data_IF_227900109152
#
_entry.id   IF_227900109152
#
_cell.length_a   1.000
_cell.length_b   1.000
_cell.length_c   1.000
_cell.angle_alpha   90.00
_cell.angle_beta   90.00
_cell.angle_gamma   90.00
#
_symmetry.space_group_name_H-M   'P 1'
#
loop_
_entity.id
_entity.type
_entity.pdbx_description
1 polymer ?
#
# COMPACT_ATOMS: atom_id res chain seq x y z
N UNK A 1 -6.03 -5.67 13.81
CA UNK A 1 -6.91 -6.88 14.35
C UNK A 1 -5.65 -7.76 13.71
N UNK A 2 -5.56 -8.94 14.96
CA UNK A 2 -4.66 -9.78 14.49
C UNK A 2 -5.30 -10.85 13.18
N UNK A 3 -4.57 -10.73 11.98
CA UNK A 3 -4.40 -11.45 11.24
C UNK A 3 -4.35 -13.15 11.35
N UNK A 4 -5.25 -14.37 11.35
CA UNK A 4 -5.48 -15.46 11.50
C UNK A 4 -5.58 -16.38 10.67
N UNK A 5 -5.23 -15.80 9.33
CA UNK A 5 -5.29 -16.81 8.06
C UNK A 5 -4.18 -17.19 7.14
N UNK A 6 -3.93 -15.86 6.41
CA UNK A 6 -3.05 -16.22 5.63
C UNK A 6 -1.26 -15.54 6.03
N UNK A 7 -1.41 -13.87 6.89
CA UNK A 7 -0.56 -13.20 7.51
C UNK A 7 -0.73 -13.45 9.12
N UNK A 8 -0.22 -14.72 9.29
CA UNK A 8 -0.63 -15.10 10.77
C UNK A 8 0.23 -14.41 11.90
N UNK A 9 -0.69 -13.60 12.67
CA UNK A 9 0.74 -13.01 13.47
C UNK A 9 0.43 -11.32 13.37
N UNK A 10 -0.19 -10.68 11.87
CA UNK A 10 0.28 -9.59 11.74
C UNK A 10 -0.64 -8.88 11.97
N UNK A 11 -0.72 -7.53 11.62
CA UNK A 11 -1.71 -6.44 11.74
C UNK A 11 -2.55 -6.09 11.12
N UNK A 12 -3.49 -6.79 10.72
CA UNK A 12 -4.35 -6.27 9.68
C UNK A 12 -5.55 -5.87 9.50
N UNK A 13 -5.93 -4.71 9.09
CA UNK A 13 -7.20 -3.54 8.72
C UNK A 13 -7.96 -4.19 8.57
N UNK A 14 -8.30 -5.20 7.39
CA UNK A 14 -9.04 -5.88 7.03
C UNK A 14 -9.89 -7.09 7.53
N UNK A 15 -9.43 -7.59 8.77
CA UNK A 15 -9.48 -8.82 9.73
C UNK A 15 -10.75 -8.12 10.58
N UNK A 16 -11.87 -8.75 10.61
CA UNK A 16 -13.03 -9.19 11.12
C UNK A 16 -12.94 -9.73 11.62
N UNK A 17 -13.96 -9.77 13.01
CA UNK A 17 -14.33 -11.03 13.80
C UNK A 17 -15.45 -12.07 13.14
N UNK A 18 -15.55 -11.65 11.63
CA UNK A 18 -16.16 -12.83 10.91
C UNK A 18 -15.34 -13.66 9.90
N UNK A 19 -14.13 -12.72 9.62
CA UNK A 19 -12.92 -13.17 8.81
C UNK A 19 -12.59 -11.94 8.05
N UNK A 20 -11.51 -12.38 7.02
CA UNK A 20 -11.06 -11.47 6.26
C UNK A 20 -12.27 -10.51 5.46
N UNK A 21 -12.68 -9.52 5.46
CA UNK A 21 -13.35 -8.73 5.00
C UNK A 21 -13.11 -8.23 3.42
N UNK A 22 -12.04 -8.96 2.62
CA UNK A 22 -11.83 -8.69 1.08
C UNK A 22 -12.30 -9.38 1.11
N UNK A 23 -13.01 -9.20 -0.68
CA UNK A 23 -13.75 -9.66 -1.71
C UNK A 23 -13.52 -11.12 -1.95
N UNK A 24 -12.38 -12.06 -1.73
CA UNK A 24 -12.26 -12.88 -2.42
C UNK A 24 -11.58 -13.75 -0.59
N UNK A 25 -12.11 -13.33 0.76
CA UNK A 25 -12.08 -14.11 2.06
C UNK A 25 -10.24 -14.28 2.42
N UNK A 26 -9.18 -13.65 1.37
CA UNK A 26 -7.88 -13.73 1.54
C UNK A 26 -7.09 -12.49 1.00
N UNK A 27 -6.21 -12.46 1.15
CA UNK A 27 -4.91 -12.23 0.77
C UNK A 27 -4.40 -12.96 -0.54
N UNK A 28 -4.04 -11.73 -1.64
CA UNK A 28 -3.34 -12.10 -2.93
C UNK A 28 -1.58 -12.02 -1.95
N UNK A 29 -1.14 -12.93 -3.01
CA UNK A 29 0.53 -12.91 -2.94
C UNK A 29 1.10 -11.79 -3.63
N UNK A 30 2.05 -11.47 -3.52
CA UNK A 30 2.59 -9.86 -4.19
C UNK A 30 2.93 -10.48 -5.67
N UNK A 31 3.37 -10.31 -6.57
CA UNK A 31 3.63 -9.92 -7.80
C UNK A 31 5.35 -9.84 -7.93
N UNK A 32 5.28 -9.75 -8.77
CA UNK A 32 7.00 -8.97 -8.99
C UNK A 32 7.47 -7.73 -9.08
N UNK A 33 6.51 -7.40 -9.59
CA UNK A 33 6.46 -4.99 -9.25
C UNK A 33 6.84 -5.26 -7.84
N UNK A 34 6.13 -5.66 -6.67
CA UNK A 34 6.73 -5.59 -5.78
C UNK A 34 8.06 -6.27 -4.96
N UNK A 35 8.70 -6.87 -5.85
CA UNK A 35 9.78 -7.58 -5.10
C UNK A 35 10.90 -6.30 -4.48
N UNK A 36 11.32 -6.23 -3.39
CA UNK A 36 11.90 -5.32 -3.06
C UNK A 36 11.59 -4.32 -2.11
N UNK A 37 10.22 -4.31 -1.95
CA UNK A 37 9.35 -3.19 -1.11
C UNK A 37 9.41 -3.23 -0.05
N UNK A 38 9.69 -2.67 1.19
CA UNK A 38 9.86 -2.65 2.65
C UNK A 38 8.39 -3.49 3.06
N UNK A 39 7.21 -2.91 2.28
CA UNK A 39 5.82 -3.72 3.32
C UNK A 39 5.71 -4.95 2.21
N UNK A 40 6.73 -5.61 1.88
CA UNK A 40 6.31 -6.94 1.59
C UNK A 40 7.14 -7.90 2.63
N UNK A 41 6.24 -8.77 2.89
CA UNK A 41 6.66 -9.65 4.03
C UNK A 41 6.49 -11.38 3.35
N UNK A 42 7.35 -11.84 4.27
CA UNK A 42 7.46 -13.39 3.58
C UNK A 42 6.57 -14.10 5.15
N UNK A 43 5.64 -14.53 4.71
CA UNK A 43 4.94 -15.91 5.83
C UNK A 43 5.08 -17.28 5.20
N UNK A 44 4.00 -18.00 6.45
CA UNK A 44 4.62 -19.36 5.90
C UNK A 44 3.73 -20.11 4.79
N UNK A 45 2.58 -19.02 3.91
CA UNK A 45 1.95 -19.46 3.33
C UNK A 45 2.26 -18.81 2.20
N UNK A 46 3.55 -17.69 2.07
CA UNK A 46 3.61 -17.17 0.53
C UNK A 46 4.18 -15.23 0.99
N UNK A 47 4.58 -15.18 0.07
CA UNK A 47 4.61 -13.69 0.21
C UNK A 47 3.95 -12.74 0.05
N UNK A 48 3.55 -11.51 1.13
CA UNK A 48 2.08 -10.99 1.02
C UNK A 48 2.49 -9.45 1.12
N UNK A 49 1.86 -8.21 0.61
CA UNK A 49 2.04 -7.09 1.10
C UNK A 49 1.34 -6.77 3.03
N UNK A 50 1.51 -6.25 3.34
CA UNK A 50 1.54 -5.79 4.67
C UNK A 50 0.67 -4.37 4.46
N UNK A 51 0.53 -3.55 3.66
CA UNK A 51 -0.47 -2.70 3.61
C UNK A 51 -1.77 -2.96 2.53
N UNK A 52 -1.97 -4.10 1.34
CA UNK A 52 -2.59 -3.96 0.80
C UNK A 52 -3.02 -5.37 0.53
N UNK A 53 -4.09 -6.44 0.50
CA UNK A 53 -4.29 -7.32 0.68
C UNK A 53 -4.51 -7.81 -1.17
N UNK A 54 -4.55 -7.12 -2.21
CA UNK A 54 -4.26 -7.28 -3.53
C UNK A 54 -3.07 -6.54 -3.90
N UNK A 55 -2.14 -6.92 -4.30
CA UNK A 55 -1.04 -5.98 -5.09
C UNK A 55 -1.10 -5.95 -6.37
N UNK A 56 -1.73 -6.49 -7.10
CA UNK A 56 -2.23 -6.52 -8.32
C UNK A 56 -2.81 -5.31 -8.83
N UNK A 57 -3.72 -5.41 -8.09
CA UNK A 57 -4.96 -3.90 -8.18
C UNK A 57 -4.08 -2.83 -7.91
N UNK A 58 -2.95 -3.13 -7.29
CA UNK A 58 -2.35 -1.49 -6.99
C UNK A 58 -1.33 -1.46 -8.16
N UNK A 59 -0.57 -2.02 -8.91
CA UNK A 59 -0.28 -2.05 -10.04
C UNK A 59 -0.92 -1.69 -11.58
N UNK A 60 -1.94 -2.28 -11.17
CA UNK A 60 -3.27 -2.17 -12.31
C UNK A 60 -3.29 -1.45 -13.13
N UNK A 61 -2.96 0.33 -12.91
CA UNK A 61 -3.00 1.76 -12.65
C UNK A 61 -2.03 2.30 -12.84
N UNK A 62 -0.90 2.04 -12.75
CA UNK A 62 0.14 2.08 -12.52
C UNK A 62 1.07 2.15 -11.09
N UNK A 63 2.05 2.83 -10.99
CA UNK A 63 2.86 2.51 -9.68
C UNK A 63 2.32 2.52 -8.61
N UNK A 64 2.32 1.33 -7.58
CA UNK A 64 1.43 1.36 -6.44
C UNK A 64 1.75 2.41 -5.69
N UNK A 65 1.22 2.90 -5.13
CA UNK A 65 1.37 4.14 -4.25
C UNK A 65 1.86 4.04 -2.83
N UNK A 66 2.19 2.90 -2.49
CA UNK A 66 2.84 2.20 -1.55
C UNK A 66 4.14 1.72 -1.79
N UNK A 67 4.64 1.70 -2.76
CA UNK A 67 6.21 1.00 -3.15
C UNK A 67 7.13 2.28 -3.00
N UNK A 68 7.90 1.70 -1.95
CA UNK A 68 9.13 2.31 -1.26
C UNK A 68 10.15 2.17 -2.20
N UNK A 69 10.54 1.41 -2.98
CA UNK A 69 11.45 1.14 -3.75
C UNK A 69 11.46 1.79 -5.04
N UNK A 70 10.32 1.83 -5.90
CA UNK A 70 9.79 2.54 -6.72
C UNK A 70 9.99 4.22 -6.19
N UNK A 71 11.16 5.00 -6.02
CA UNK A 71 11.55 6.35 -6.71
C UNK A 71 10.91 6.82 -7.52
N UNK A 72 9.29 7.04 -7.39
CA UNK A 72 8.91 8.05 -8.19
C UNK A 72 9.70 9.29 -7.62
N UNK A 73 10.29 9.62 -9.16
CA UNK A 73 11.25 11.10 -9.11
C UNK A 73 10.14 12.05 -9.02
N UNK A 74 9.37 12.25 -7.99
CA UNK A 74 8.80 13.37 -7.92
C UNK A 74 9.28 14.66 -8.42
N UNK A 75 8.91 15.02 -9.53
CA UNK A 75 9.03 16.33 -10.28
C UNK A 75 8.61 17.72 -9.68
N UNK A 76 9.07 17.94 -7.83
CA UNK A 76 8.47 18.95 -7.01
C UNK A 76 7.88 19.77 -8.07
N UNK A 77 7.25 19.39 -8.61
CA UNK A 77 6.48 20.92 -9.36
C UNK A 77 6.21 21.87 -7.80
N UNK A 78 7.52 22.43 -8.00
CA UNK A 78 7.53 23.71 -7.10
C UNK A 78 6.68 24.43 -7.44
N UNK A 79 5.58 24.53 -6.70
CA UNK A 79 4.79 25.16 -6.63
C UNK A 79 5.11 26.57 -6.34
N UNK A 80 5.61 27.27 -6.65
CA UNK A 80 5.97 28.59 -7.25
C UNK A 80 4.69 29.26 -6.34
N UNK A 81 4.52 29.28 -4.80
CA UNK A 81 3.48 30.03 -4.26
C UNK A 81 3.94 31.59 -4.17
N UNK A 82 3.26 32.26 -5.43
CA UNK A 82 4.16 33.39 -5.38
C UNK A 82 3.14 34.36 -3.91
N UNK A 83 4.51 35.22 -3.46
CA UNK A 83 4.01 35.92 -2.12
C UNK A 83 2.89 36.77 -2.17
N UNK A 84 2.75 37.20 -2.98
CA UNK A 84 1.82 38.37 -3.69
C UNK A 84 0.25 38.16 -3.11
N UNK A 85 -0.27 36.71 -3.23
CA UNK A 85 -1.52 36.30 -2.76
C UNK A 85 -1.87 36.15 -1.50
N UNK A 86 -1.15 36.32 -0.83
CA UNK A 86 -1.12 36.39 0.84
C UNK A 86 -1.60 37.67 1.49
N UNK A 87 -0.65 38.56 0.97
CA UNK A 87 -0.87 39.96 1.35
C UNK A 87 -2.48 40.57 1.19
N UNK A 88 -3.50 40.13 0.72
CA UNK A 88 -4.79 41.13 0.32
C UNK A 88 -5.80 40.36 1.22
N UNK A 89 -5.61 39.28 2.10
CA UNK A 89 -6.71 39.32 3.07
C UNK A 89 -6.16 40.25 4.38
N UNK A 90 -6.85 41.51 4.12
CA UNK A 90 -7.14 42.56 5.00
C UNK A 90 -8.09 42.94 4.63
#
# INVERSE_FOLDING_TARGET
MICTTIREGDDCVFMTKKGCSYNEGACLTIIDECKGCSRASDFETGSYCTAAPDPSLKWKNGICNFATHVKTVDTSKKQKVNPIKASKRR
#
